data_IF_906240828629
#
_entry.id   IF_906240828629
#
_cell.length_a   1.000
_cell.length_b   1.000
_cell.length_c   1.000
_cell.angle_alpha   90.00
_cell.angle_beta   90.00
_cell.angle_gamma   90.00
#
_symmetry.space_group_name_H-M   'P 1'
#
loop_
_entity.id
_entity.type
_entity.pdbx_description
1 polymer ?
#
# COMPACT_ATOMS: atom_id res chain seq x y z
N UNK A 1 -4.02 -5.51 9.06
CA UNK A 1 -3.90 -4.49 8.43
C UNK A 1 -2.79 -3.38 9.60
N UNK A 2 -1.97 -2.72 9.18
CA UNK A 2 -1.11 -1.63 9.73
C UNK A 2 -1.26 -0.21 9.08
N UNK A 3 -2.11 0.62 10.61
CA UNK A 3 -2.26 2.11 9.88
C UNK A 3 -1.20 2.56 10.78
N UNK A 4 -0.45 3.95 10.17
CA UNK A 4 1.40 4.32 10.32
C UNK A 4 0.52 5.89 10.27
N UNK A 5 -0.09 6.60 11.49
CA UNK A 5 -0.63 7.91 11.08
C UNK A 5 -0.02 8.67 9.94
N UNK A 6 0.91 9.00 10.31
CA UNK A 6 2.55 9.63 9.37
C UNK A 6 1.54 9.49 7.53
N UNK A 7 0.75 8.54 7.06
CA UNK A 7 0.82 8.19 6.25
C UNK A 7 -0.73 7.83 5.76
N UNK A 8 -1.52 8.43 4.90
CA UNK A 8 -3.32 7.95 4.78
C UNK A 8 -3.16 6.72 4.06
N UNK A 9 -2.48 6.14 4.44
CA UNK A 9 -2.73 4.36 3.44
C UNK A 9 -2.49 3.02 4.74
N UNK A 10 -2.92 2.45 4.37
CA UNK A 10 -2.47 0.63 5.35
C UNK A 10 -1.84 0.20 4.57
N UNK A 11 -1.34 -0.98 6.00
CA UNK A 11 0.14 -2.00 5.09
C UNK A 11 -0.47 -3.14 5.58
N UNK A 12 -0.51 -4.08 4.45
CA UNK A 12 -0.94 -5.35 5.15
C UNK A 12 0.26 -6.44 5.21
N UNK A 13 0.29 -7.22 6.17
CA UNK A 13 1.11 -7.49 7.00
C UNK A 13 1.89 -8.88 6.30
N UNK A 14 0.90 -9.20 5.59
CA UNK A 14 1.47 -11.01 4.89
C UNK A 14 1.89 -10.10 3.73
N UNK A 15 1.20 -9.72 2.60
CA UNK A 15 1.77 -8.74 1.44
C UNK A 15 2.92 -8.13 1.52
N UNK A 16 2.80 -7.29 2.75
CA UNK A 16 4.09 -6.52 2.78
C UNK A 16 3.77 -5.20 1.94
N UNK A 17 2.78 -4.78 1.27
CA UNK A 17 1.96 -3.92 0.42
C UNK A 17 1.25 -2.96 1.00
N UNK A 18 1.29 -1.59 0.55
CA UNK A 18 0.61 -0.39 0.59
C UNK A 18 -1.25 -0.58 0.06
N UNK A 19 -1.93 -0.36 0.86
CA UNK A 19 -3.53 0.13 0.25
C UNK A 19 -4.04 0.98 0.42
N UNK A 20 -5.27 1.58 -0.45
CA UNK A 20 -6.26 2.62 -0.25
C UNK A 20 -7.43 1.44 0.58
N UNK A 21 -7.84 2.66 1.30
CA UNK A 21 -9.04 1.95 2.44
C UNK A 21 -10.28 0.59 0.89
N UNK A 22 -10.76 1.42 0.44
CA UNK A 22 -11.59 0.32 -1.36
C UNK A 22 -11.01 -0.87 -1.70
N UNK A 23 -9.72 -0.94 -1.51
CA UNK A 23 -8.85 -1.48 -2.08
C UNK A 23 -8.51 -2.91 -1.48
N UNK A 24 -9.22 -2.67 0.20
CA UNK A 24 -9.19 -3.89 0.47
C UNK A 24 -9.85 -5.07 1.09
N UNK A 25 -10.90 -4.95 0.41
CA UNK A 25 -11.99 -5.93 0.28
C UNK A 25 -12.00 -7.13 -0.58
N UNK A 26 -12.04 -6.15 -1.93
CA UNK A 26 -11.08 -6.97 -3.20
C UNK A 26 -9.55 -7.46 -2.72
N UNK A 27 -8.81 -7.15 -2.57
CA UNK A 27 -7.67 -7.93 -2.52
C UNK A 27 -7.53 -9.11 -1.46
N UNK A 28 -8.60 -8.84 -0.28
CA UNK A 28 -8.49 -10.17 0.37
C UNK A 28 -9.48 -11.19 -0.27
N UNK A 29 -10.38 -10.83 -0.72
CA UNK A 29 -11.67 -11.50 -1.33
C UNK A 29 -10.91 -12.32 -2.84
N UNK A 30 -9.80 -11.49 -3.29
CA UNK A 30 -9.38 -11.93 -4.72
C UNK A 30 -8.18 -12.72 -4.30
N UNK A 31 -7.27 -12.28 -3.35
CA UNK A 31 -5.85 -12.94 -2.98
C UNK A 31 -5.80 -13.70 -1.85
N UNK A 32 -6.20 -14.20 -1.33
CA UNK A 32 -6.67 -14.24 0.34
C UNK A 32 -8.25 -14.99 0.61
N UNK A 33 -8.41 -16.24 -0.37
CA UNK A 33 -9.57 -16.56 -0.60
C UNK A 33 -9.84 -18.05 0.64
N UNK A 34 -8.64 -17.79 1.74
CA UNK A 34 -8.72 -18.62 2.98
C UNK A 34 -9.74 -17.53 4.37
N UNK A 35 -8.94 -16.62 4.07
CA UNK A 35 -10.35 -15.77 4.71
C UNK A 35 -11.78 -15.33 4.92
N UNK A 36 -12.38 -15.94 5.49
CA UNK A 36 -14.24 -16.06 5.62
C UNK A 36 -14.26 -14.65 5.68
N UNK A 37 -15.78 -14.36 4.64
CA UNK A 37 -16.40 -13.11 4.32
C UNK A 37 -16.80 -12.60 6.30
N UNK A 38 -17.12 -13.21 6.60
CA UNK A 38 -17.14 -12.49 8.29
C UNK A 38 -15.89 -11.66 8.68
N UNK A 39 -14.67 -11.91 8.57
CA UNK A 39 -13.58 -11.70 8.98
C UNK A 39 -13.26 -10.37 7.81
N UNK A 40 -13.33 -10.63 6.98
CA UNK A 40 -13.18 -9.85 5.87
C UNK A 40 -14.03 -8.50 5.37
N UNK A 41 -15.58 -8.62 6.57
CA UNK A 41 -16.31 -7.60 6.95
C UNK A 41 -15.69 -6.64 7.92
N UNK A 42 -15.52 -7.87 9.27
CA UNK A 42 -14.66 -7.02 10.58
C UNK A 42 -13.70 -6.31 10.30
N UNK A 43 -12.77 -6.34 8.94
CA UNK A 43 -11.15 -5.79 8.69
C UNK A 43 -11.69 -4.34 8.38
N UNK A 44 -13.13 -4.93 6.96
CA UNK A 44 -13.22 -3.62 6.05
C UNK A 44 -13.81 -2.26 7.36
N UNK A 45 -14.55 -2.83 8.25
CA UNK A 45 -15.49 -1.83 9.62
C UNK A 45 -14.44 -0.98 10.17
N UNK A 46 -13.63 -2.08 10.33
CA UNK A 46 -12.33 -0.92 11.29
C UNK A 46 -11.98 0.02 10.87
N UNK A 47 -11.13 -0.58 9.31
CA UNK A 47 -10.36 0.41 8.07
C UNK A 47 -11.32 1.59 8.18
N UNK A 48 -12.97 1.48 7.91
CA UNK A 48 -13.90 2.50 7.59
C UNK A 48 -13.90 3.43 8.22
N UNK A 49 -13.72 3.03 10.01
CA UNK A 49 -13.82 4.04 10.54
C UNK A 49 -12.48 4.80 10.87
N UNK A 50 -11.67 4.38 10.31
CA UNK A 50 -10.30 5.57 10.08
C UNK A 50 -10.27 6.75 9.17
N UNK A 51 -10.87 7.92 9.27
CA UNK A 51 -11.41 8.85 8.20
C UNK A 51 -9.95 9.42 7.50
N UNK A 52 -8.96 8.98 8.36
CA UNK A 52 -7.59 10.04 7.67
C UNK A 52 -7.02 8.82 6.41
N UNK A 53 -7.45 7.96 6.10
CA UNK A 53 -7.16 7.20 4.49
C UNK A 53 -7.82 7.64 3.42
N UNK A 54 -6.95 7.27 2.68
CA UNK A 54 -7.22 7.67 1.43
C UNK A 54 -8.07 6.28 0.38
N UNK A 55 -9.70 7.17 0.61
CA UNK A 55 -10.25 6.07 0.01
C UNK A 55 -10.34 5.19 -1.41
N UNK A 56 -9.89 6.18 -2.40
CA UNK A 56 -9.88 6.07 -3.81
C UNK A 56 -8.34 6.45 -4.35
N UNK A 57 -8.41 5.81 -5.99
CA UNK A 57 -7.00 5.96 -6.23
C UNK A 57 -6.63 7.72 -6.55
N UNK A 58 -7.54 8.32 -6.86
CA UNK A 58 -7.66 9.79 -7.05
C UNK A 58 -6.92 10.76 -5.45
N UNK A 59 -7.64 9.87 -4.44
CA UNK A 59 -6.99 10.32 -3.34
C UNK A 59 -5.59 10.64 -3.33
N UNK A 60 -4.64 9.41 -3.78
CA UNK A 60 -3.35 9.38 -4.04
C UNK A 60 -2.77 10.80 -4.60
N UNK A 61 -3.43 11.88 -5.43
CA UNK A 61 -2.44 13.12 -5.82
C UNK A 61 -1.91 13.92 -4.73
N UNK A 62 -3.17 13.63 -3.56
CA UNK A 62 -2.71 14.71 -2.25
C UNK A 62 -1.72 13.56 -1.55
N UNK A 63 -0.95 12.35 -1.73
CA UNK A 63 -0.38 11.74 -1.09
C UNK A 63 1.25 11.94 -0.20
N UNK A 64 1.20 12.46 0.92
CA UNK A 64 2.38 13.29 1.35
C UNK A 64 3.92 12.54 0.79
N UNK A 65 4.83 12.71 -0.08
CA UNK A 65 5.54 11.61 -0.35
C UNK A 65 6.57 12.20 0.82
N UNK A 66 6.70 10.64 1.67
CA UNK A 66 8.13 11.37 2.58
C UNK A 66 9.64 11.75 1.86
N UNK A 67 10.43 12.23 2.80
CA UNK A 67 11.64 13.20 2.65
C UNK A 67 12.57 11.91 2.03
N UNK A 68 13.58 12.04 1.14
CA UNK A 68 14.86 11.33 0.70
C UNK A 68 15.54 10.49 1.68
N UNK A 69 15.30 10.98 3.33
CA UNK A 69 16.04 11.22 4.45
C UNK A 69 15.49 10.02 5.04
N UNK A 70 14.12 10.00 4.94
CA UNK A 70 13.15 9.04 5.67
C UNK A 70 13.57 7.81 5.92
N UNK A 71 13.74 7.36 7.09
CA UNK A 71 13.87 5.47 7.41
C UNK A 71 12.86 4.86 6.54
N UNK A 72 13.34 3.93 6.05
CA UNK A 72 12.61 2.33 5.81
C UNK A 72 11.32 2.27 6.31
N UNK A 73 10.06 2.38 5.62
CA UNK A 73 8.67 1.76 6.40
C UNK A 73 9.16 0.44 6.67
N UNK A 74 8.92 -0.04 8.02
CA UNK A 74 9.32 -1.86 8.64
C UNK A 74 8.48 -2.69 7.86
N UNK A 75 7.34 -2.00 7.53
CA UNK A 75 6.03 -3.00 7.08
C UNK A 75 6.21 -3.32 5.55
N UNK A 76 6.85 -2.61 5.04
CA UNK A 76 6.70 -2.52 3.35
C UNK A 76 8.14 -2.85 3.03
N UNK A 77 7.80 -4.30 2.06
CA UNK A 77 8.60 -4.99 0.97
C UNK A 77 9.59 -3.76 0.59
N UNK A 78 11.20 -3.96 0.65
CA UNK A 78 12.30 -3.50 0.34
C UNK A 78 12.06 -3.48 -1.80
N UNK A 79 12.15 -2.00 -2.26
CA UNK A 79 12.09 -1.88 -3.76
C UNK A 79 12.76 -3.52 -4.26
N UNK A 80 11.73 -3.67 -5.17
CA UNK A 80 12.50 -4.78 -6.31
C UNK A 80 13.44 -4.41 -6.74
N UNK A 81 14.88 -4.77 -6.62
CA UNK A 81 16.21 -4.14 -7.65
C UNK A 81 15.78 -4.10 -9.06
N UNK A 82 14.95 -4.53 -10.00
CA UNK A 82 14.90 -4.93 -10.99
C UNK A 82 14.63 -3.46 -11.79
N UNK A 83 14.31 -2.23 -11.22
CA UNK A 83 14.26 -1.20 -11.52
C UNK A 83 15.33 -0.84 -12.65
N UNK A 84 14.71 -0.26 -13.55
CA UNK A 84 15.78 0.55 -14.86
C UNK A 84 16.01 2.64 -13.96
N UNK A 85 17.37 2.00 -13.48
CA UNK A 85 17.75 3.36 -12.81
C UNK A 85 18.00 4.29 -14.16
N UNK A 86 17.66 5.50 -13.84
CA UNK A 86 18.62 6.41 -15.12
C UNK A 86 19.99 6.33 -14.78
N UNK A 87 20.75 6.29 -16.22
CA UNK A 87 22.44 6.59 -16.07
C UNK A 87 22.87 8.13 -15.33
N UNK A 88 22.45 8.86 -15.38
CA UNK A 88 22.42 10.65 -15.05
C UNK A 88 21.40 11.21 -13.52
N UNK A 89 20.67 10.11 -13.18
CA UNK A 89 20.19 10.45 -11.88
C UNK A 89 20.05 9.01 -10.87
N UNK A 90 20.08 9.27 -9.45
CA UNK A 90 19.72 7.93 -8.76
C UNK A 90 17.96 7.93 -8.89
N UNK A 91 17.46 8.25 -9.81
CA UNK A 91 16.37 7.91 -9.88
C UNK A 91 16.11 6.31 -10.34
N UNK A 92 14.86 5.51 -9.72
CA UNK A 92 15.08 4.17 -10.69
C UNK A 92 13.29 3.80 -10.56
N UNK A 93 13.05 3.74 -11.69
CA UNK A 93 11.77 3.36 -12.65
C UNK A 93 11.25 1.56 -13.00
N UNK A 94 10.54 1.26 -11.91
CA UNK A 94 10.09 -0.09 -12.25
C UNK A 94 9.96 0.05 -13.92
N UNK A 95 10.70 -1.47 -14.56
CA UNK A 95 10.00 -1.74 -15.70
C UNK A 95 8.91 -2.15 -15.99
N UNK A 96 8.10 -1.59 -17.07
CA UNK A 96 6.87 -1.52 -17.12
C UNK A 96 6.79 -3.33 -18.32
N UNK A 97 7.75 -3.75 -18.82
CA UNK A 97 7.20 -4.62 -19.69
C UNK A 97 7.40 -6.35 -19.42
N UNK A 98 6.52 -6.68 -18.16
CA UNK A 98 6.33 -7.54 -17.85
C UNK A 98 4.27 -7.39 -16.93
N UNK A 99 3.85 -7.18 -17.90
CA UNK A 99 2.12 -7.70 -17.20
C UNK A 99 1.25 -8.85 -17.55
#
# INVERSE_FOLDING_TARGET
FIYIPEFPIIIYKVCKYRYIANAVRRHLEYIHTIISAEEVNTIVKKIDAIPELIRIRNGLDKFPFPLPTIKPIPYIKAPKTNGLGCNKCSYIIQDQRNI
#
